data_IF_866517608712
#
_entry.id   IF_866517608712
#
_cell.length_a   1.000
_cell.length_b   1.000
_cell.length_c   1.000
_cell.angle_alpha   90.00
_cell.angle_beta   90.00
_cell.angle_gamma   90.00
#
_symmetry.space_group_name_H-M   'P 1'
#
loop_
_entity.id
_entity.type
_entity.pdbx_description
1 polymer ?
#
# COMPACT_ATOMS: atom_id res chain seq x y z
N UNK A 1 0.34 21.16 -9.97
CA UNK A 1 0.70 20.06 -10.87
C UNK A 1 1.11 19.01 -10.25
N UNK A 2 1.12 17.83 -10.58
CA UNK A 2 0.98 16.52 -9.92
C UNK A 2 2.96 16.26 -10.11
N UNK A 3 3.43 15.53 -8.85
CA UNK A 3 4.61 15.22 -9.25
C UNK A 3 4.75 14.18 -10.76
N UNK A 4 6.39 14.06 -10.95
CA UNK A 4 6.48 12.60 -12.01
C UNK A 4 6.05 11.67 -10.74
N UNK A 5 5.74 10.75 -11.50
CA UNK A 5 5.20 9.08 -11.20
C UNK A 5 7.25 9.01 -10.48
N UNK A 6 7.44 8.16 -9.30
CA UNK A 6 8.74 7.81 -8.87
C UNK A 6 9.37 7.42 -9.51
N UNK A 7 10.92 7.52 -9.60
CA UNK A 7 11.83 6.95 -10.89
C UNK A 7 11.46 5.60 -10.69
N UNK A 8 10.96 5.18 -12.06
CA UNK A 8 11.02 3.65 -12.78
C UNK A 8 9.70 2.69 -12.29
N UNK A 9 8.31 3.51 -11.72
CA UNK A 9 7.22 2.88 -11.70
C UNK A 9 6.38 2.87 -13.23
N UNK A 10 6.97 1.85 -14.19
CA UNK A 10 6.57 2.17 -15.09
C UNK A 10 4.87 0.91 -15.55
N UNK A 11 4.46 0.39 -14.91
CA UNK A 11 3.30 -0.40 -15.14
C UNK A 11 2.42 0.52 -14.22
N UNK A 12 2.37 1.45 -13.21
CA UNK A 12 1.57 2.69 -12.66
C UNK A 12 1.58 4.01 -13.80
N UNK A 13 2.51 4.14 -14.46
CA UNK A 13 2.35 5.27 -15.82
C UNK A 13 1.83 4.53 -16.85
N UNK A 14 1.91 3.15 -16.65
CA UNK A 14 1.34 2.46 -17.95
C UNK A 14 -0.40 2.66 -17.86
N UNK A 15 -1.32 2.11 -16.30
CA UNK A 15 -2.65 2.35 -16.23
C UNK A 15 -2.60 4.04 -15.76
N UNK A 16 -1.82 4.96 -16.12
CA UNK A 16 -1.94 6.09 -16.06
C UNK A 16 -2.48 7.32 -14.88
N UNK A 17 -1.03 6.45 -13.48
CA UNK A 17 -1.60 7.08 -12.02
C UNK A 17 -0.52 8.07 -12.08
N UNK A 18 -0.60 8.80 -11.35
CA UNK A 18 0.16 9.72 -10.93
C UNK A 18 0.08 9.76 -9.63
N UNK A 19 1.39 9.99 -8.82
CA UNK A 19 1.19 10.54 -7.35
C UNK A 19 1.38 11.74 -6.88
N UNK A 20 1.18 12.29 -5.94
CA UNK A 20 1.70 13.66 -5.46
C UNK A 20 1.40 13.90 -3.61
N UNK A 21 2.53 14.36 -2.89
CA UNK A 21 2.87 14.88 -1.38
C UNK A 21 0.98 14.60 -1.02
N UNK A 22 0.65 14.55 -0.04
CA UNK A 22 -0.35 15.22 0.55
C UNK A 22 -0.16 16.28 1.17
N UNK A 23 -1.58 17.06 1.22
CA UNK A 23 -1.59 18.15 2.19
C UNK A 23 -2.48 18.48 2.73
N UNK A 24 -2.29 19.54 4.12
CA UNK A 24 -3.90 19.76 4.50
C UNK A 24 -5.21 20.01 3.78
N UNK A 25 -5.11 20.57 2.42
CA UNK A 25 -7.09 20.44 1.61
C UNK A 25 -6.77 19.11 1.10
N UNK A 26 -6.07 17.61 1.19
CA UNK A 26 -6.52 16.45 1.08
C UNK A 26 -7.49 16.22 2.22
N UNK A 27 -7.26 16.42 3.50
CA UNK A 27 -7.66 15.49 4.85
C UNK A 27 -9.01 15.37 4.46
N UNK A 28 -10.13 15.91 3.97
CA UNK A 28 -11.55 15.39 3.30
C UNK A 28 -11.59 14.41 2.29
N UNK A 29 -10.75 14.57 1.48
CA UNK A 29 -10.40 13.39 0.76
C UNK A 29 -10.07 11.89 1.05
N UNK A 30 -9.09 12.47 1.94
CA UNK A 30 -8.46 10.73 2.82
C UNK A 30 -9.16 10.53 3.70
N UNK A 31 -10.13 11.24 4.77
CA UNK A 31 -11.56 10.64 5.30
C UNK A 31 -12.47 10.24 4.40
N UNK A 32 -12.56 10.43 3.75
CA UNK A 32 -13.35 9.66 2.34
C UNK A 32 -13.25 8.55 2.09
N UNK A 33 -11.64 8.12 1.38
CA UNK A 33 -10.99 6.90 0.83
C UNK A 33 -10.83 5.83 2.32
N UNK A 34 -10.55 6.46 3.52
CA UNK A 34 -10.42 5.76 4.81
C UNK A 34 -12.08 5.34 4.87
N UNK A 35 -13.25 6.35 4.92
CA UNK A 35 -14.74 5.45 5.49
C UNK A 35 -15.20 4.34 4.23
N UNK A 36 -14.44 4.30 2.49
CA UNK A 36 -14.84 3.29 1.99
C UNK A 36 -14.23 2.50 1.94
N UNK A 37 -13.05 2.19 3.26
CA UNK A 37 -12.45 1.17 3.39
C UNK A 37 -13.41 -0.10 4.60
N UNK A 38 -14.26 1.02 5.25
CA UNK A 38 -14.85 0.43 6.29
C UNK A 38 -16.28 0.02 6.12
N UNK A 39 -16.65 1.05 5.10
CA UNK A 39 -18.88 1.08 4.85
C UNK A 39 -19.38 -0.60 5.04
N UNK A 40 -18.82 -1.30 4.40
CA UNK A 40 -19.16 -2.86 4.45
C UNK A 40 -19.03 -3.26 6.05
N UNK A 41 -18.12 -3.29 6.64
CA UNK A 41 -17.93 -3.92 8.43
C UNK A 41 -18.63 -3.07 8.88
N UNK A 42 -19.32 -1.67 8.66
CA UNK A 42 -20.14 -0.79 9.21
C UNK A 42 -21.77 -1.01 9.17
N UNK A 43 -21.73 -1.48 7.87
CA UNK A 43 -23.15 -2.03 7.52
C UNK A 43 -23.66 -2.91 8.47
N UNK A 44 -22.86 -4.14 8.96
CA UNK A 44 -23.57 -4.90 9.68
C UNK A 44 -23.83 -4.36 11.30
N UNK A 45 -23.39 -3.04 11.45
CA UNK A 45 -23.53 -3.25 12.78
C UNK A 45 -25.38 -2.07 13.08
N UNK A 46 -25.97 -1.81 13.92
CA UNK A 46 -27.08 -1.48 14.64
C UNK A 46 -26.68 0.29 14.85
N UNK A 47 -25.70 0.81 14.25
CA UNK A 47 -25.65 1.95 14.77
C UNK A 47 -26.42 2.99 13.32
N UNK A 48 -26.85 3.80 13.81
CA UNK A 48 -26.87 5.07 13.19
C UNK A 48 -26.25 5.85 12.16
N UNK A 49 -26.76 6.01 11.35
CA UNK A 49 -25.76 6.47 10.11
C UNK A 49 -25.03 8.29 10.66
N UNK A 50 -25.40 8.83 11.42
CA UNK A 50 -24.81 10.16 12.36
C UNK A 50 -23.64 9.53 12.94
N UNK A 51 -23.97 8.17 13.98
CA UNK A 51 -23.13 7.71 14.86
C UNK A 51 -22.39 6.64 14.15
N UNK A 52 -22.40 6.00 12.71
CA UNK A 52 -21.27 5.42 12.02
C UNK A 52 -20.71 6.58 11.26
N UNK A 53 -21.17 7.94 10.89
CA UNK A 53 -19.96 8.60 10.51
C UNK A 53 -19.19 10.02 11.63
N UNK A 54 -19.81 9.72 12.93
CA UNK A 54 -18.91 10.48 13.71
C UNK A 54 -17.71 9.19 14.06
N UNK A 55 -18.15 8.04 14.33
CA UNK A 55 -17.24 6.93 14.64
C UNK A 55 -16.05 6.83 13.48
N UNK A 56 -16.40 6.87 11.81
CA UNK A 56 -15.44 6.94 11.38
C UNK A 56 -14.64 8.33 11.18
N UNK A 57 -15.01 9.29 11.26
CA UNK A 57 -13.98 10.51 11.03
C UNK A 57 -13.03 10.64 13.05
N UNK A 58 -13.44 9.92 14.35
CA UNK A 58 -12.84 10.08 15.25
C UNK A 58 -11.70 8.87 14.73
N UNK A 59 -12.12 7.72 14.26
CA UNK A 59 -10.87 6.66 13.46
C UNK A 59 -10.00 7.17 12.96
N UNK A 60 -10.48 7.84 11.62
CA UNK A 60 -9.37 8.61 10.42
C UNK A 60 -8.58 8.79 10.97
N UNK A 61 -9.00 10.12 12.50
CA UNK A 61 -8.00 10.82 12.80
C UNK A 61 -7.14 9.89 14.06
N UNK A 62 -7.49 9.17 14.34
CA UNK A 62 -6.95 8.44 15.32
C UNK A 62 -5.93 8.00 14.42
N UNK A 63 -6.19 7.03 13.62
CA UNK A 63 -5.18 6.48 12.15
C UNK A 63 -4.13 7.63 12.07
N UNK A 64 -4.72 8.95 10.88
CA UNK A 64 -3.94 9.79 10.50
C UNK A 64 -2.62 10.41 11.84
N UNK A 65 -3.06 10.35 13.19
CA UNK A 65 -1.99 10.69 13.86
C UNK A 65 -0.93 9.77 14.41
N UNK A 66 -2.11 8.70 14.56
CA UNK A 66 -1.02 7.51 14.96
C UNK A 66 0.43 6.74 13.78
N UNK A 67 0.14 7.50 12.54
CA UNK A 67 0.74 7.20 11.26
C UNK A 67 1.74 8.40 11.02
N UNK A 68 1.63 8.88 11.54
CA UNK A 68 2.48 10.75 11.66
C UNK A 68 3.68 10.43 12.73
N UNK A 69 2.91 9.81 13.97
CA UNK A 69 3.61 9.67 15.21
C UNK A 69 5.09 8.75 14.73
N UNK A 70 4.49 7.86 13.67
CA UNK A 70 5.14 6.23 13.81
C UNK A 70 6.22 6.28 12.83
N UNK A 71 6.07 6.77 11.57
CA UNK A 71 6.29 6.91 10.28
C UNK A 71 6.89 8.19 10.13
N UNK A 72 7.81 9.22 10.56
CA UNK A 72 8.25 10.66 10.09
C UNK A 72 8.76 10.74 9.07
N UNK A 73 9.31 9.39 8.44
CA UNK A 73 10.25 9.42 7.51
C UNK A 73 9.50 8.99 6.09
N UNK A 74 8.23 8.56 6.41
CA UNK A 74 7.33 8.32 4.95
C UNK A 74 6.95 9.27 4.01
N UNK A 75 6.86 8.36 2.70
CA UNK A 75 6.15 9.54 1.65
C UNK A 75 4.97 9.31 1.72
N UNK A 76 3.94 10.16 2.22
CA UNK A 76 2.53 10.45 2.29
C UNK A 76 2.06 10.76 0.81
N UNK A 77 1.55 9.94 0.09
CA UNK A 77 1.04 10.14 -1.47
C UNK A 77 -0.40 9.95 -1.82
N UNK A 78 -0.54 10.73 -2.46
CA UNK A 78 -2.21 10.92 -3.00
C UNK A 78 -2.22 10.05 -4.58
N UNK A 79 -2.59 9.10 -4.96
CA UNK A 79 -3.18 8.17 -5.84
C UNK A 79 -4.01 9.25 -6.97
N UNK A 80 -3.62 9.46 -8.08
CA UNK A 80 -4.45 10.11 -9.12
C UNK A 80 -4.37 9.18 -10.19
N UNK A 81 -5.49 9.36 -11.29
CA UNK A 81 -5.31 8.66 -12.29
C UNK A 81 -5.97 9.82 -13.04
N UNK A 82 -5.72 10.19 -14.51
CA UNK A 82 -5.84 11.27 -15.14
C UNK A 82 -6.80 12.52 -14.62
N UNK A 83 -5.54 13.03 -13.57
CA UNK A 83 -5.86 13.75 -12.31
C UNK A 83 -6.77 13.77 -12.17
N UNK A 84 -7.40 12.84 -11.69
CA UNK A 84 -8.43 12.60 -10.28
C UNK A 84 -8.07 11.70 -9.42
N UNK A 85 -7.85 12.35 -8.18
CA UNK A 85 -8.06 11.65 -7.02
C UNK A 85 -8.78 10.62 -6.64
N UNK A 86 -8.03 9.14 -6.47
CA UNK A 86 -8.53 7.84 -6.29
C UNK A 86 -8.17 6.94 -5.20
N UNK A 87 -7.51 7.29 -4.62
CA UNK A 87 -6.55 6.63 -3.47
C UNK A 87 -5.32 7.74 -2.33
N UNK A 88 -4.61 6.45 -1.56
CA UNK A 88 -3.93 6.92 -1.28
C UNK A 88 -2.63 6.13 -0.72
N UNK A 89 -1.26 6.42 -0.83
CA UNK A 89 -0.40 5.30 -0.37
C UNK A 89 0.88 5.98 0.49
N UNK A 90 0.55 5.39 1.47
CA UNK A 90 1.69 6.15 2.77
C UNK A 90 2.89 4.48 2.65
N UNK A 91 4.17 4.85 2.37
CA UNK A 91 5.28 3.93 2.47
C UNK A 91 6.68 4.60 2.66
N UNK A 92 7.28 3.97 3.61
CA UNK A 92 8.56 3.84 4.20
C UNK A 92 9.63 3.21 3.84
N UNK A 93 10.83 3.75 3.43
CA UNK A 93 12.11 3.17 2.68
C UNK A 93 12.62 2.96 4.30
N UNK A 94 12.77 1.77 4.77
CA UNK A 94 13.78 1.35 5.89
C UNK A 94 14.82 0.39 5.26
N UNK A 95 16.05 0.50 5.92
CA UNK A 95 17.51 0.19 5.72
C UNK A 95 17.19 -1.57 4.79
N UNK A 96 15.93 -2.57 5.43
CA UNK A 96 16.44 -3.60 4.70
C UNK A 96 14.56 -3.96 4.04
N UNK A 97 13.97 -3.56 4.41
CA UNK A 97 12.41 -3.65 3.42
C UNK A 97 11.50 -1.96 3.17
N UNK A 98 11.26 -2.30 2.39
CA UNK A 98 9.69 -1.19 1.84
C UNK A 98 8.95 -1.64 2.82
N UNK A 99 8.38 -0.59 3.82
CA UNK A 99 7.03 -0.71 4.59
C UNK A 99 5.87 0.19 4.04
N UNK A 100 5.12 -0.41 3.33
CA UNK A 100 3.76 -0.19 3.01
C UNK A 100 2.53 0.23 4.24
N UNK A 101 2.80 1.35 4.64
CA UNK A 101 1.94 1.69 6.13
C UNK A 101 0.42 1.59 5.58
N UNK A 102 0.24 2.43 4.39
CA UNK A 102 -1.56 2.22 4.04
C UNK A 102 -1.28 2.29 2.50
N UNK A 103 -2.30 1.50 1.73
CA UNK A 103 -2.56 1.28 0.49
C UNK A 103 -4.35 1.29 0.26
N UNK A 104 -5.05 2.55 -0.34
CA UNK A 104 -6.34 2.62 -0.49
C UNK A 104 -6.91 3.23 -1.62
N UNK A 105 -7.86 2.57 -2.44
CA UNK A 105 -8.18 3.10 -3.22
C UNK A 105 -9.94 3.08 -3.33
N UNK A 106 -10.30 4.26 -3.62
CA UNK A 106 -11.67 4.39 -4.06
C UNK A 106 -12.72 3.58 -4.26
N UNK A 107 -13.69 2.65 -4.00
CA UNK A 107 -14.46 1.65 -4.52
C UNK A 107 -14.40 1.54 -6.37
N UNK A 108 -14.92 2.52 -6.84
CA UNK A 108 -15.53 2.85 -8.36
C UNK A 108 -13.74 2.52 -9.10
N UNK A 109 -12.64 2.64 -8.41
CA UNK A 109 -11.55 2.62 -9.17
C UNK A 109 -10.77 1.02 -8.63
N UNK A 110 -11.29 0.18 -7.96
CA UNK A 110 -10.73 -1.41 -7.59
C UNK A 110 -10.83 -2.09 -8.97
N UNK A 111 -10.50 -2.99 -8.73
CA UNK A 111 -10.71 -4.17 -10.08
C UNK A 111 -9.93 -3.73 -10.91
N UNK A 112 -9.52 -2.77 -11.77
CA UNK A 112 -9.08 -2.18 -12.77
C UNK A 112 -7.96 -2.42 -12.81
N UNK A 113 -6.89 -3.27 -11.87
CA UNK A 113 -5.49 -3.43 -12.54
C UNK A 113 -4.28 -2.27 -11.74
N UNK A 114 -4.94 -1.06 -10.72
CA UNK A 114 -3.88 0.22 -10.27
C UNK A 114 -3.61 -0.23 -8.90
N UNK A 115 -3.85 -1.18 -8.32
CA UNK A 115 -3.89 -2.05 -7.16
C UNK A 115 -2.20 -3.07 -7.33
N UNK A 116 -2.27 -3.66 -8.48
CA UNK A 116 -1.60 -4.64 -8.69
C UNK A 116 -0.46 -3.84 -9.65
N UNK A 117 -0.78 -2.85 -10.44
CA UNK A 117 0.45 -2.74 -11.27
C UNK A 117 1.49 -1.53 -10.21
N UNK A 118 0.93 -0.83 -9.02
CA UNK A 118 1.22 -0.18 -8.20
C UNK A 118 2.31 -1.13 -7.04
N UNK A 119 1.69 -2.50 -6.70
CA UNK A 119 2.60 -3.12 -5.56
C UNK A 119 3.62 -4.13 -6.59
N UNK A 120 3.57 -4.63 -8.28
CA UNK A 120 4.88 -4.92 -8.87
C UNK A 120 5.51 -3.75 -8.68
N UNK A 121 5.33 -2.77 -9.22
CA UNK A 121 6.54 -1.65 -9.34
C UNK A 121 7.31 -1.07 -8.01
N UNK A 122 6.73 -1.17 -7.40
CA UNK A 122 6.99 -1.42 -5.22
C UNK A 122 8.10 -2.49 -5.29
N UNK A 123 7.60 -4.08 -5.67
CA UNK A 123 8.32 -4.99 -5.66
C UNK A 123 9.33 -4.78 -6.49
N UNK A 124 9.47 -4.50 -7.65
CA UNK A 124 10.89 -3.88 -8.26
C UNK A 124 11.83 -3.34 -7.98
N UNK A 125 11.26 -2.19 -7.54
CA UNK A 125 12.11 -1.21 -6.80
C UNK A 125 13.19 -1.95 -5.51
N UNK A 126 11.66 -2.38 -4.70
CA UNK A 126 12.60 -3.42 -3.45
C UNK A 126 14.07 -4.26 -3.77
N UNK A 127 13.24 -5.18 -4.98
CA UNK A 127 14.10 -6.19 -5.77
C UNK A 127 15.39 -5.53 -6.10
N UNK A 128 15.75 -4.02 -6.96
CA UNK A 128 16.86 -3.50 -7.16
C UNK A 128 17.55 -3.11 -6.21
N UNK A 129 16.76 -2.81 -4.78
CA UNK A 129 17.42 -2.19 -3.50
C UNK A 129 17.94 -3.54 -3.23
N UNK A 130 17.32 -5.33 -3.62
CA UNK A 130 17.78 -5.88 -2.03
C UNK A 130 17.20 -5.82 -1.24
N UNK A 131 15.83 -5.15 -1.44
CA UNK A 131 15.00 -5.06 0.11
C UNK A 131 13.65 -5.99 -0.06
N UNK A 132 13.04 -6.43 0.94
CA UNK A 132 11.51 -7.23 1.47
C UNK A 132 10.68 -6.20 1.04
N UNK A 133 9.31 -6.15 0.44
CA UNK A 133 8.26 -5.56 1.05
C UNK A 133 7.27 -5.99 1.84
N UNK A 134 7.12 -5.08 3.02
CA UNK A 134 5.54 -5.84 4.05
C UNK A 134 4.84 -4.79 4.00
N UNK A 135 3.73 -5.58 4.74
CA UNK A 135 2.81 -4.45 4.94
C UNK A 135 1.51 -5.35 6.28
N UNK A 136 1.04 -4.62 6.91
CA UNK A 136 0.06 -5.68 7.68
C UNK A 136 -1.51 -5.30 6.91
N UNK A 137 -2.26 -6.45 6.70
CA UNK A 137 -3.32 -6.25 6.26
C UNK A 137 -4.00 -7.22 7.02
N UNK A 138 -4.95 -6.33 7.18
CA UNK A 138 -6.84 -7.46 7.91
C UNK A 138 -6.96 -8.21 7.01
N UNK A 139 -7.09 -9.36 7.86
CA UNK A 139 -7.53 -10.86 7.39
C UNK A 139 -8.69 -10.87 6.65
N UNK A 140 -9.41 -10.02 6.24
CA UNK A 140 -10.77 -10.23 6.18
C UNK A 140 -10.56 -9.16 5.03
N UNK A 141 -9.52 -8.50 4.53
CA UNK A 141 -9.60 -7.88 3.66
C UNK A 141 -9.34 -8.07 2.15
N UNK A 142 -10.02 -8.08 1.02
CA UNK A 142 -10.29 -8.52 0.13
C UNK A 142 -8.89 -8.32 -0.70
N UNK A 143 -8.19 -7.08 -0.26
CA UNK A 143 -6.91 -7.01 -1.53
C UNK A 143 -5.49 -8.43 -0.89
N UNK A 144 -6.19 -9.57 0.48
CA UNK A 144 -5.76 -10.45 0.49
C UNK A 144 -5.38 -11.59 -0.46
N UNK A 145 -6.14 -11.84 -1.50
CA UNK A 145 -5.61 -12.28 -2.31
C UNK A 145 -4.89 -12.00 -3.32
N UNK A 146 -5.10 -10.44 -3.60
CA UNK A 146 -3.94 -9.81 -4.69
C UNK A 146 -2.73 -10.08 -3.69
N UNK A 147 -2.06 -9.75 -2.34
CA UNK A 147 -0.76 -9.94 -1.82
C UNK A 147 -0.45 -11.81 -2.07
N UNK A 148 -1.19 -12.60 -1.85
CA UNK A 148 -0.98 -13.89 -1.90
C UNK A 148 -0.19 -14.16 -3.54
N UNK A 149 -1.33 -13.51 -4.46
CA UNK A 149 -1.32 -14.03 -6.08
C UNK A 149 0.00 -13.17 -6.16
N UNK A 150 0.38 -12.55 -5.79
CA UNK A 150 1.71 -11.45 -5.64
C UNK A 150 2.86 -11.88 -5.16
N UNK A 151 2.72 -13.35 -4.11
CA UNK A 151 4.16 -14.21 -3.61
C UNK A 151 4.21 -13.06 -2.11
N UNK A 152 3.42 -12.30 -1.72
CA UNK A 152 3.81 -12.25 0.07
C UNK A 152 3.24 -12.77 0.53
N UNK A 153 3.53 -13.58 1.83
CA UNK A 153 3.66 -14.56 3.01
C UNK A 153 3.67 -13.92 3.43
N UNK A 154 2.64 -14.59 4.99
CA UNK A 154 2.01 -14.49 6.10
C UNK A 154 3.25 -15.00 7.08
N UNK A 155 4.11 -13.80 7.32
CA UNK A 155 5.12 -13.43 8.57
C UNK A 155 5.27 -13.61 9.66
N UNK A 156 4.40 -13.10 10.50
CA UNK A 156 3.70 -13.26 11.95
C UNK A 156 1.70 -12.64 11.51
N UNK A 157 1.22 -13.55 12.33
CA UNK A 157 -0.31 -13.45 12.67
C UNK A 157 -0.36 -12.59 14.06
N UNK A 158 -0.69 -11.39 13.98
CA UNK A 158 -1.13 -10.46 14.75
C UNK A 158 -2.76 -10.17 15.48
N UNK A 159 -3.41 -11.37 15.36
CA UNK A 159 -4.96 -11.37 15.36
C UNK A 159 -5.74 -11.15 14.43
N UNK A 160 -6.10 -9.77 14.40
CA UNK A 160 -6.70 -9.56 13.32
C UNK A 160 -6.33 -9.46 12.06
N UNK A 161 -5.01 -8.59 11.98
CA UNK A 161 -4.29 -8.20 10.89
C UNK A 161 -3.17 -9.48 10.82
N UNK A 162 -2.57 -9.77 9.66
CA UNK A 162 -1.12 -10.51 9.55
C UNK A 162 -0.72 -9.31 9.09
N UNK A 163 1.05 -9.77 9.27
CA UNK A 163 2.22 -9.06 8.79
C UNK A 163 2.26 -9.69 7.47
N UNK A 164 2.67 -9.12 6.42
CA UNK A 164 2.47 -9.97 4.94
C UNK A 164 3.92 -9.58 4.92
N UNK A 165 4.93 -10.56 4.00
CA UNK A 165 6.13 -9.98 3.27
C UNK A 165 6.43 -10.46 2.50
N UNK A 166 6.26 -9.68 1.31
CA UNK A 166 7.18 -9.86 0.11
C UNK A 166 8.73 -10.33 0.08
N UNK A 167 9.89 -11.03 -0.21
CA UNK A 167 11.23 -10.80 -0.81
C UNK A 167 11.39 -11.37 -2.04
N UNK A 168 12.40 -10.28 -2.98
CA UNK A 168 12.61 -11.23 -3.43
C UNK A 168 13.27 -12.32 -4.21
N UNK A 169 13.15 -13.15 -5.02
CA UNK A 169 13.94 -14.50 -5.07
C UNK A 169 15.44 -13.74 -5.28
N UNK A 170 16.35 -14.70 -4.76
CA UNK A 170 17.68 -14.42 -4.90
C UNK A 170 18.20 -14.96 -6.19
N UNK A 171 19.17 -14.32 -7.09
CA UNK A 171 19.56 -15.51 -8.07
C UNK A 171 20.45 -16.23 -7.96
N UNK A 172 20.20 -17.07 -8.38
CA UNK A 172 20.79 -18.74 -7.89
C UNK A 172 22.06 -18.41 -8.17
N UNK A 173 23.01 -18.95 -7.38
CA UNK A 173 24.48 -18.93 -7.04
C UNK A 173 24.70 -19.34 -8.47
N UNK A 174 25.76 -18.67 -9.72
CA UNK A 174 26.42 -19.32 -10.39
C UNK A 174 26.94 -20.26 -9.81
N UNK A 175 27.00 -21.45 -9.72
CA UNK A 175 28.13 -22.18 -9.67
C UNK A 175 29.16 -21.58 -9.88
N UNK A 176 30.13 -22.01 -8.65
CA UNK A 176 31.75 -21.76 -9.15
C UNK A 176 32.16 -22.52 -9.74
N UNK A 177 32.76 -22.34 -11.17
CA UNK A 177 33.48 -23.12 -12.15
C UNK A 177 34.75 -23.19 -11.34
N UNK A 178 34.76 -24.85 -11.36
CA UNK A 178 35.73 -25.54 -10.86
C UNK A 178 36.90 -25.84 -12.00
N UNK A 179 37.65 -24.61 -12.22
CA UNK A 179 39.14 -24.83 -13.41
C UNK A 179 39.52 -25.77 -12.97
N UNK A 180 39.94 -27.21 -13.69
CA UNK A 180 40.42 -27.85 -14.07
C UNK A 180 42.14 -27.94 -13.97
N UNK A 181 42.48 -28.27 -12.75
CA UNK A 181 43.85 -28.25 -12.91
C UNK A 181 44.28 -29.59 -13.12
N UNK A 182 45.11 -29.60 -14.24
CA UNK A 182 45.48 -30.46 -14.79
C UNK A 182 47.26 -30.03 -14.87
#
# INVERSE_FOLDING_TARGET
MSAPVPFGWARAAAVRLTFRPIGKADLAFLARVYTSTRTEELALTEMSDEAKAAFLHMQFWAQHAHYQKHYPQADWLVIARDGVDIGRLYIERWPTQHRIIDIALLPQYRGGGAGEALLRDLMDEAAAARKAVSIHVEKMNPAMRLYRRLGFVTEEDKGVYDLMRWTPRQPAAVPADRGDEQ
#
